data_IF_292580524821
#
_entry.id   IF_292580524821
#
_cell.length_a   1.000
_cell.length_b   1.000
_cell.length_c   1.000
_cell.angle_alpha   90.00
_cell.angle_beta   90.00
_cell.angle_gamma   90.00
#
_symmetry.space_group_name_H-M   'P 1'
#
loop_
_entity.id
_entity.type
_entity.pdbx_description
1 polymer ?
#
# COMPACT_ATOMS: atom_id res chain seq x y z
N UNK A 1 -27.65 -56.42 14.30
CA UNK A 1 -26.56 -56.47 13.79
C UNK A 1 -27.12 -55.24 12.67
N UNK A 2 -28.21 -55.63 11.95
CA UNK A 2 -28.78 -54.27 10.80
C UNK A 2 -29.31 -53.13 11.64
N UNK A 3 -29.07 -52.65 12.47
CA UNK A 3 -29.05 -51.28 12.86
C UNK A 3 -27.49 -50.45 13.11
N UNK A 4 -26.96 -51.67 12.96
CA UNK A 4 -25.33 -50.89 13.21
C UNK A 4 -24.88 -51.12 11.84
N UNK A 5 -24.93 -51.17 11.16
CA UNK A 5 -24.74 -51.01 9.76
C UNK A 5 -25.44 -50.05 9.08
N UNK A 6 -25.78 -49.57 9.20
CA UNK A 6 -27.24 -48.41 8.49
C UNK A 6 -26.48 -46.85 9.00
N UNK A 7 -26.34 -47.05 10.36
CA UNK A 7 -25.33 -45.66 10.65
C UNK A 7 -24.15 -45.45 10.39
N UNK A 8 -23.48 -47.17 10.50
CA UNK A 8 -22.01 -46.54 9.60
C UNK A 8 -22.09 -46.30 8.79
N UNK A 9 -23.02 -46.38 7.80
CA UNK A 9 -23.29 -46.43 6.06
C UNK A 9 -23.87 -44.84 6.10
N UNK A 10 -24.21 -44.28 6.82
CA UNK A 10 -24.73 -42.91 7.04
C UNK A 10 -23.65 -41.84 7.68
N UNK A 11 -22.92 -42.10 8.30
CA UNK A 11 -21.77 -41.59 9.01
C UNK A 11 -20.47 -41.57 7.75
N UNK A 12 -20.59 -42.75 6.94
CA UNK A 12 -19.35 -42.79 5.89
C UNK A 12 -19.92 -41.48 4.75
N UNK A 13 -21.28 -41.79 4.27
CA UNK A 13 -21.68 -41.15 3.54
C UNK A 13 -21.95 -39.31 3.74
N UNK A 14 -21.94 -39.13 4.90
CA UNK A 14 -21.99 -37.97 5.22
C UNK A 14 -20.22 -37.17 6.07
N UNK A 15 -19.36 -38.07 5.65
CA UNK A 15 -17.78 -37.61 5.63
C UNK A 15 -17.46 -37.12 4.09
N UNK A 16 -17.86 -38.31 3.28
CA UNK A 16 -18.20 -37.82 1.84
C UNK A 16 -18.16 -36.85 1.51
N UNK A 17 -19.71 -36.45 1.59
CA UNK A 17 -20.28 -35.07 1.40
C UNK A 17 -19.69 -33.57 1.90
N UNK A 18 -18.94 -34.32 3.13
CA UNK A 18 -18.05 -32.43 3.87
C UNK A 18 -17.01 -32.77 3.19
N UNK A 19 -16.07 -33.39 2.90
CA UNK A 19 -14.90 -33.40 2.08
C UNK A 19 -15.13 -32.99 0.45
N UNK A 20 -15.82 -32.95 -0.31
CA UNK A 20 -16.02 -32.63 -1.38
C UNK A 20 -16.13 -31.46 -1.63
N UNK A 21 -15.99 -30.46 -0.26
CA UNK A 21 -16.49 -28.98 -0.47
C UNK A 21 -15.09 -28.27 -0.27
N UNK A 22 -14.21 -29.26 -0.09
CA UNK A 22 -12.98 -28.14 0.75
C UNK A 22 -11.65 -28.11 -0.71
N UNK A 23 -12.39 -28.45 -1.69
CA UNK A 23 -11.35 -28.70 -2.77
C UNK A 23 -11.08 -27.04 -4.25
N UNK A 24 -11.83 -26.26 -3.74
CA UNK A 24 -11.33 -25.12 -4.95
C UNK A 24 -11.70 -23.55 -4.11
N UNK A 25 -10.77 -23.50 -2.76
CA UNK A 25 -10.64 -21.96 -2.59
C UNK A 25 -9.39 -21.63 -3.39
N UNK A 26 -10.36 -20.54 -4.53
CA UNK A 26 -8.99 -20.39 -5.24
C UNK A 26 -8.34 -19.27 -4.52
N UNK A 27 -6.79 -19.31 -5.18
CA UNK A 27 -5.71 -18.05 -4.57
C UNK A 27 -6.46 -16.91 -4.11
N UNK A 28 -6.35 -16.29 -3.65
CA UNK A 28 -7.02 -14.78 -3.31
C UNK A 28 -6.33 -14.33 -3.96
N UNK A 29 -7.31 -13.26 -5.05
CA UNK A 29 -6.11 -12.42 -5.92
C UNK A 29 -5.15 -11.47 -5.54
N UNK A 30 -3.98 -11.11 -5.70
CA UNK A 30 -2.91 -10.26 -5.76
C UNK A 30 -3.67 -9.10 -5.49
N UNK A 31 -2.80 -8.40 -4.24
CA UNK A 31 -3.28 -7.11 -3.80
C UNK A 31 -2.91 -5.99 -4.27
N UNK A 32 -3.80 -5.50 -4.65
CA UNK A 32 -4.06 -3.74 -5.70
C UNK A 32 -3.36 -2.77 -4.95
N UNK A 33 -1.98 -2.88 -5.53
CA UNK A 33 -0.92 -2.04 -4.47
C UNK A 33 -1.33 -0.54 -5.31
N UNK A 34 -1.63 0.11 -4.24
CA UNK A 34 -1.94 1.56 -5.09
C UNK A 34 -0.96 2.49 -4.23
N UNK A 35 0.08 2.85 -5.62
CA UNK A 35 1.28 3.86 -5.33
C UNK A 35 0.79 5.19 -5.33
N UNK A 36 0.95 5.86 -4.82
CA UNK A 36 1.58 7.33 -4.87
C UNK A 36 2.08 7.89 -5.78
N UNK A 37 1.38 9.04 -6.63
CA UNK A 37 1.85 10.03 -7.57
C UNK A 37 3.83 9.89 -7.77
N UNK A 38 4.29 9.43 -8.90
CA UNK A 38 5.21 9.49 -8.93
C UNK A 38 6.70 11.09 -8.87
N UNK A 39 5.85 12.24 -8.73
CA UNK A 39 6.45 12.97 -8.20
C UNK A 39 7.06 13.73 -6.15
N UNK A 40 5.87 12.58 -5.57
CA UNK A 40 6.50 12.10 -4.25
C UNK A 40 7.15 11.36 -3.54
N UNK A 41 8.09 9.89 -4.53
CA UNK A 41 9.05 9.63 -4.49
C UNK A 41 10.30 9.91 -4.09
N UNK A 42 10.45 11.26 -4.68
CA UNK A 42 11.50 12.23 -4.90
C UNK A 42 12.17 12.51 -3.23
N UNK A 43 12.66 12.68 -2.93
CA UNK A 43 13.15 13.65 -1.57
C UNK A 43 13.15 14.92 -1.90
N UNK A 44 12.74 15.58 -1.08
CA UNK A 44 12.59 16.77 -0.70
C UNK A 44 13.88 17.84 -0.93
N UNK A 45 14.17 18.26 -1.99
CA UNK A 45 15.48 18.94 -2.23
C UNK A 45 16.28 19.96 -1.19
N UNK A 46 17.02 19.66 -0.74
CA UNK A 46 17.93 20.65 0.61
C UNK A 46 19.43 21.11 -0.16
N UNK A 47 19.08 22.70 -0.96
CA UNK A 47 20.26 23.10 -1.64
C UNK A 47 21.22 23.31 -0.34
N UNK A 48 22.37 23.67 -0.79
CA UNK A 48 23.74 23.95 -0.33
C UNK A 48 24.04 25.22 -0.22
N UNK A 49 24.43 26.04 0.91
CA UNK A 49 25.42 27.70 0.74
C UNK A 49 26.08 27.26 0.20
N UNK A 50 26.71 27.85 -1.05
CA UNK A 50 27.66 27.96 -1.60
C UNK A 50 28.77 29.44 -1.70
N UNK A 51 29.16 29.47 -0.90
CA UNK A 51 30.13 30.55 -0.69
C UNK A 51 30.27 31.08 1.14
N UNK A 52 30.14 32.68 0.92
CA UNK A 52 30.47 33.08 2.52
C UNK A 52 30.10 34.33 2.22
N UNK A 53 29.54 34.53 1.01
CA UNK A 53 28.98 36.17 0.83
C UNK A 53 27.58 36.73 1.13
N UNK A 54 27.13 37.81 1.30
CA UNK A 54 26.09 38.06 1.19
C UNK A 54 25.16 37.63 0.45
N UNK A 55 25.57 38.05 -1.05
CA UNK A 55 25.08 37.59 -2.32
C UNK A 55 24.72 35.97 -1.85
N UNK A 56 25.95 35.28 -2.13
CA UNK A 56 25.61 33.69 -1.95
C UNK A 56 24.45 33.20 -1.18
N UNK A 57 24.52 34.04 0.29
CA UNK A 57 23.08 33.93 1.42
C UNK A 57 21.97 34.18 0.61
N UNK A 58 22.10 35.15 -0.56
CA UNK A 58 20.56 35.80 -0.92
C UNK A 58 20.37 34.65 -1.95
N UNK A 59 21.56 33.93 -2.40
CA UNK A 59 21.04 33.08 -3.69
C UNK A 59 20.52 31.57 -3.10
N UNK A 60 20.89 31.30 -2.23
CA UNK A 60 21.13 30.48 -1.49
C UNK A 60 19.53 30.24 -0.40
N UNK A 61 18.71 31.59 -0.14
CA UNK A 61 17.72 31.53 0.40
C UNK A 61 16.70 31.68 -0.97
N UNK A 62 16.76 32.08 -2.07
CA UNK A 62 16.21 31.91 -3.02
C UNK A 62 15.90 30.22 -3.86
N UNK A 63 16.99 29.58 -3.51
CA UNK A 63 17.39 28.38 -3.72
C UNK A 63 16.13 27.25 -2.89
N UNK A 64 16.33 27.79 -1.81
CA UNK A 64 16.04 26.70 -0.62
C UNK A 64 14.27 27.42 -0.69
N UNK A 65 13.68 28.58 -1.04
CA UNK A 65 12.57 28.93 -0.79
C UNK A 65 11.75 28.18 -1.90
N UNK A 66 12.50 28.05 -3.29
CA UNK A 66 11.66 27.30 -4.29
C UNK A 66 11.71 25.59 -3.95
N UNK A 67 13.10 25.32 -3.56
CA UNK A 67 12.83 23.78 -2.76
C UNK A 67 11.86 23.36 -2.18
N UNK A 68 11.12 24.14 -1.04
CA UNK A 68 10.44 24.28 -0.45
C UNK A 68 9.43 24.42 -0.94
N UNK A 69 9.02 24.91 -1.73
CA UNK A 69 7.63 25.09 -2.50
C UNK A 69 7.30 24.10 -3.32
N UNK A 70 8.26 23.41 -3.94
CA UNK A 70 8.57 22.30 -4.52
C UNK A 70 7.78 21.09 -3.05
N UNK A 71 8.85 21.00 -2.38
CA UNK A 71 8.50 19.46 -1.34
C UNK A 71 7.35 19.95 -0.84
N UNK A 72 6.74 21.49 -0.37
CA UNK A 72 5.27 21.38 0.14
C UNK A 72 3.97 21.40 -0.76
N UNK A 73 4.09 21.23 -2.19
CA UNK A 73 3.38 20.15 -3.21
C UNK A 73 3.39 19.49 -3.02
N UNK A 74 4.12 18.24 -3.12
CA UNK A 74 4.57 17.20 -2.92
C UNK A 74 3.89 16.45 -1.56
N UNK A 75 4.41 16.84 -0.76
CA UNK A 75 3.31 16.22 0.79
C UNK A 75 1.94 16.55 0.80
N UNK A 76 1.61 17.76 -0.06
CA UNK A 76 0.40 18.04 0.15
C UNK A 76 -0.76 16.79 -0.94
N UNK A 77 -0.04 16.29 -2.05
CA UNK A 77 -0.47 15.88 -3.13
C UNK A 77 -0.17 13.94 -2.08
N UNK A 78 0.95 13.91 -1.78
CA UNK A 78 0.82 12.60 -1.19
C UNK A 78 -0.07 12.32 0.21
N UNK A 79 -0.98 13.57 0.98
CA UNK A 79 -1.66 13.58 1.79
C UNK A 79 -3.11 13.43 1.70
N UNK A 80 -3.36 14.31 0.40
CA UNK A 80 -4.55 13.81 0.10
C UNK A 80 -4.47 12.73 -0.74
N UNK A 81 -3.57 12.01 -1.27
CA UNK A 81 -3.67 10.38 -2.07
C UNK A 81 -3.70 9.58 -0.57
N UNK A 82 -3.61 9.55 0.23
CA UNK A 82 -3.48 8.72 1.48
C UNK A 82 -5.18 8.71 1.85
N UNK A 83 -4.96 10.06 1.69
CA UNK A 83 -7.16 9.68 2.43
C UNK A 83 -7.62 9.38 1.51
N UNK A 84 -7.70 9.64 0.34
CA UNK A 84 -8.58 9.12 -0.94
C UNK A 84 -8.23 7.84 -1.37
N UNK A 85 -7.05 7.17 -1.26
CA UNK A 85 -7.09 6.39 -1.92
C UNK A 85 -5.81 4.65 -1.15
N UNK A 86 -5.11 5.71 -0.32
CA UNK A 86 -4.24 5.03 0.31
C UNK A 86 -4.71 4.27 1.58
N UNK A 87 -5.97 4.78 2.22
CA UNK A 87 -6.58 4.05 3.40
C UNK A 87 -8.20 3.34 3.20
N UNK A 88 -8.11 2.83 1.99
CA UNK A 88 -9.35 2.12 1.35
C UNK A 88 -8.42 0.69 0.82
#
# INVERSE_FOLDING_TARGET
>A
MRLKMTTALSVMLLALSLTSCAERVPDPPDPIVRLPPESVFKPCEQPQLAGSTWGDIGAYTLALKMALSICTGQVVTLKEWRETVGRR
#
